data_IF_932578854638
#
_entry.id   IF_932578854638
#
_cell.length_a   1.000
_cell.length_b   1.000
_cell.length_c   1.000
_cell.angle_alpha   90.00
_cell.angle_beta   90.00
_cell.angle_gamma   90.00
#
_symmetry.space_group_name_H-M   'P 1'
#
loop_
_entity.id
_entity.type
_entity.pdbx_description
1 polymer ?
#
# COMPACT_ATOMS: atom_id res chain seq x y z
N UNK A 1 19.35 -3.37 -15.78
CA UNK A 1 19.90 -5.00 -14.91
C UNK A 1 19.18 -4.54 -13.68
N UNK A 2 18.71 -5.36 -13.06
CA UNK A 2 18.05 -5.48 -11.57
C UNK A 2 18.82 -6.09 -10.68
N UNK A 3 19.21 -5.79 -9.61
CA UNK A 3 19.90 -6.65 -8.43
C UNK A 3 19.51 -7.04 -7.18
N UNK A 4 20.05 -7.73 -6.51
CA UNK A 4 19.64 -8.19 -5.31
C UNK A 4 20.97 -8.71 -4.45
N UNK A 5 21.02 -8.37 -3.53
CA UNK A 5 22.45 -8.77 -2.56
C UNK A 5 21.97 -9.03 -1.49
N UNK A 6 22.48 -10.18 -0.40
CA UNK A 6 22.20 -10.71 0.61
C UNK A 6 23.17 -10.73 1.45
N UNK A 7 23.13 -10.05 2.58
CA UNK A 7 23.95 -9.62 3.78
C UNK A 7 24.54 -7.95 3.59
N UNK A 8 24.21 -7.43 2.90
CA UNK A 8 24.35 -6.26 3.10
C UNK A 8 23.71 -4.98 2.05
N UNK A 9 23.33 -3.91 2.57
CA UNK A 9 23.02 -3.47 1.09
C UNK A 9 24.79 -2.94 0.18
N UNK A 10 24.47 -2.74 -1.29
CA UNK A 10 25.47 -1.90 -1.70
C UNK A 10 25.37 -0.27 -1.91
N UNK A 11 26.31 0.63 -1.37
CA UNK A 11 25.58 1.65 -1.67
C UNK A 11 25.79 2.56 -3.03
N UNK A 12 26.15 1.66 -3.79
CA UNK A 12 26.67 1.81 -5.24
C UNK A 12 25.63 2.40 -5.91
N UNK A 13 24.23 1.84 -5.68
CA UNK A 13 22.96 1.78 -6.44
C UNK A 13 22.02 2.73 -5.03
N UNK A 14 22.41 3.27 -4.56
CA UNK A 14 21.00 4.88 -3.53
C UNK A 14 22.09 6.08 -4.27
N UNK A 15 21.35 6.49 -4.75
CA UNK A 15 22.01 8.29 -5.25
C UNK A 15 21.84 9.16 -4.18
N UNK A 16 20.80 9.20 -2.92
CA UNK A 16 20.80 9.64 -1.86
C UNK A 16 21.03 8.81 -0.60
N UNK A 17 20.81 9.34 0.69
CA UNK A 17 21.19 8.43 2.18
C UNK A 17 19.81 7.90 2.55
N UNK A 18 19.82 6.85 2.97
CA UNK A 18 18.93 6.01 3.15
C UNK A 18 18.10 6.71 4.04
N UNK A 19 16.95 6.47 3.90
CA UNK A 19 15.68 6.67 4.89
C UNK A 19 14.75 5.57 5.80
N UNK A 20 15.13 5.55 6.73
CA UNK A 20 14.65 4.25 7.46
C UNK A 20 13.41 4.44 8.22
N UNK A 21 12.21 3.23 7.51
CA UNK A 21 11.11 3.38 8.31
C UNK A 21 10.61 1.58 9.27
N UNK A 22 10.39 1.71 9.89
CA UNK A 22 10.22 0.58 11.41
C UNK A 22 8.98 0.24 10.25
N UNK A 23 9.10 -1.27 10.66
CA UNK A 23 7.77 -2.20 10.13
C UNK A 23 6.52 -1.93 11.48
N UNK A 24 5.92 -1.81 10.45
CA UNK A 24 4.08 -1.60 11.28
C UNK A 24 3.92 -2.61 12.18
N UNK A 25 4.21 -4.32 10.92
CA UNK A 25 4.00 -5.82 11.53
C UNK A 25 4.79 -6.56 11.42
N UNK A 26 5.31 -7.29 12.32
CA UNK A 26 6.37 -7.82 12.43
C UNK A 26 5.88 -9.65 11.75
N UNK A 27 7.29 -9.53 11.13
CA UNK A 27 7.39 -10.70 10.18
C UNK A 27 6.65 -10.58 8.74
N UNK A 28 5.78 -8.95 8.91
CA UNK A 28 6.16 -8.75 7.32
C UNK A 28 6.15 -7.62 6.69
N UNK A 29 6.75 -7.28 5.21
CA UNK A 29 7.31 -6.02 4.76
C UNK A 29 6.28 -5.10 4.59
N UNK A 30 5.55 -4.47 5.91
CA UNK A 30 4.39 -3.92 6.10
C UNK A 30 4.82 -2.42 6.89
N UNK A 31 4.49 -1.47 6.30
CA UNK A 31 4.69 0.02 6.82
C UNK A 31 3.49 0.90 6.94
N UNK A 32 3.43 1.88 7.68
CA UNK A 32 2.29 2.62 7.75
C UNK A 32 2.59 4.43 6.80
N UNK A 33 1.85 4.69 6.54
CA UNK A 33 1.91 5.74 5.73
C UNK A 33 1.10 6.54 6.09
N UNK A 34 1.58 7.62 7.01
CA UNK A 34 0.60 8.96 7.46
C UNK A 34 -0.29 9.42 5.95
N UNK A 35 0.01 9.72 4.53
CA UNK A 35 -0.43 10.74 3.63
C UNK A 35 -0.32 10.08 2.64
N UNK A 36 -0.77 10.36 1.39
CA UNK A 36 -0.56 10.42 0.04
C UNK A 36 -1.14 11.90 -0.86
N UNK A 37 -0.29 12.24 -1.47
CA UNK A 37 -0.21 13.60 -2.26
C UNK A 37 0.06 13.20 -3.71
N UNK A 38 -0.38 13.89 -4.61
CA UNK A 38 -0.55 14.03 -6.17
C UNK A 38 -0.31 15.52 -6.36
N UNK A 39 0.84 15.59 -7.12
CA UNK A 39 1.12 17.08 -7.58
C UNK A 39 1.20 18.26 -6.08
N UNK A 40 1.83 17.73 -5.37
CA UNK A 40 1.72 18.35 -3.95
C UNK A 40 0.62 18.71 -2.95
N UNK A 41 -0.40 18.20 -3.50
CA UNK A 41 -1.94 18.12 -2.73
C UNK A 41 -2.48 17.01 -2.14
N UNK A 42 -2.14 17.16 -1.12
CA UNK A 42 -2.96 16.02 -0.23
C UNK A 42 -4.22 15.29 -0.90
N UNK A 43 -4.08 13.86 -0.73
CA UNK A 43 -5.71 13.10 -1.08
C UNK A 43 -6.28 13.10 0.00
N UNK A 44 -7.65 13.54 0.30
CA UNK A 44 -8.84 13.34 1.20
C UNK A 44 -9.10 11.66 1.37
N UNK A 45 -8.23 10.67 2.03
CA UNK A 45 -8.41 8.93 2.02
C UNK A 45 -9.06 9.07 2.91
N UNK A 46 -8.41 9.61 4.45
CA UNK A 46 -8.92 9.27 6.17
C UNK A 46 -9.33 10.09 7.24
N UNK A 47 -9.90 11.26 6.13
CA UNK A 47 -10.62 12.31 7.31
C UNK A 47 -12.41 11.33 6.99
N UNK A 48 -12.66 11.66 8.06
CA UNK A 48 -14.21 10.85 8.80
C UNK A 48 -15.17 12.14 7.73
N UNK A 49 -16.18 11.50 7.16
CA UNK A 49 -16.97 12.28 6.55
C UNK A 49 -16.73 13.95 6.22
N UNK A 50 -17.08 13.81 4.35
CA UNK A 50 -16.55 14.99 4.12
C UNK A 50 -17.10 16.29 4.60
N UNK A 51 -16.50 16.78 5.01
CA UNK A 51 -16.42 18.39 4.60
C UNK A 51 -15.41 19.52 5.54
N UNK A 52 -13.97 18.69 6.43
CA UNK A 52 -13.43 19.19 6.64
C UNK A 52 -11.71 19.21 6.53
N UNK A 53 -10.95 19.71 6.03
CA UNK A 53 -9.72 19.31 5.54
C UNK A 53 -8.79 19.17 7.16
N UNK A 54 -7.60 18.22 6.89
CA UNK A 54 -7.55 17.02 8.07
C UNK A 54 -6.05 18.22 8.86
N UNK A 55 -7.26 18.59 9.79
CA UNK A 55 -6.35 18.99 11.31
C UNK A 55 -5.69 17.73 11.46
N UNK A 56 -4.28 18.04 11.27
CA UNK A 56 -3.12 17.00 12.23
C UNK A 56 -3.63 15.96 12.98
N UNK A 57 -3.51 14.52 13.38
CA UNK A 57 -4.24 14.32 14.15
C UNK A 57 -5.41 13.68 14.58
N UNK A 58 -6.47 14.58 14.20
CA UNK A 58 -7.69 14.00 14.20
C UNK A 58 -8.23 12.82 13.44
N UNK A 59 -8.89 11.53 14.08
CA UNK A 59 -8.84 10.57 13.74
C UNK A 59 -10.06 10.60 12.75
N UNK A 60 -10.72 9.75 11.84
CA UNK A 60 -11.68 9.90 10.97
C UNK A 60 -13.00 9.50 12.29
N UNK A 61 -14.19 10.21 12.25
CA UNK A 61 -15.28 9.78 13.04
C UNK A 61 -16.19 9.09 11.80
N UNK A 62 -16.31 7.70 12.19
CA UNK A 62 -16.95 6.94 11.79
C UNK A 62 -18.11 6.52 12.09
N UNK A 63 -19.39 6.61 11.32
CA UNK A 63 -20.90 6.84 11.41
C UNK A 63 -20.91 4.74 11.89
N UNK A 64 -21.88 5.01 13.33
CA UNK A 64 -22.26 3.48 13.01
C UNK A 64 -23.09 2.48 12.37
N UNK A 65 -22.26 1.21 12.34
CA UNK A 65 -22.75 1.05 11.00
C UNK A 65 -22.29 0.80 9.88
N UNK A 66 -21.05 1.27 10.03
CA UNK A 66 -19.97 1.18 9.04
C UNK A 66 -19.37 -0.36 9.04
N UNK A 67 -19.29 -0.56 8.00
CA UNK A 67 -17.93 -1.90 7.63
C UNK A 67 -17.06 -2.12 8.04
N UNK A 68 -16.44 -2.97 8.17
CA UNK A 68 -14.58 -2.87 9.34
C UNK A 68 -13.96 -3.96 8.71
N UNK A 69 -12.88 -4.34 8.85
CA UNK A 69 -11.81 -5.94 8.56
C UNK A 69 -11.22 -5.17 9.65
N UNK A 70 -10.58 -6.95 9.97
CA UNK A 70 -9.53 -7.00 11.45
C UNK A 70 -9.27 -8.21 11.82
N UNK A 71 -8.09 -8.55 12.48
CA UNK A 71 -7.26 -9.89 13.07
C UNK A 71 -8.44 -10.05 14.77
N UNK A 72 -9.80 -10.73 14.05
CA UNK A 72 -10.96 -10.67 15.76
C UNK A 72 -10.04 -12.03 16.10
N UNK A 73 -10.21 -11.93 17.53
CA UNK A 73 -10.25 -13.46 18.17
C UNK A 73 -10.85 -14.08 18.26
N UNK A 74 -11.00 -14.86 19.50
CA UNK A 74 -12.51 -15.83 19.59
C UNK A 74 -13.00 -14.94 20.98
N UNK A 75 -12.99 -14.72 21.52
CA UNK A 75 -13.82 -13.92 22.60
C UNK A 75 -14.80 -13.60 22.34
N UNK A 76 -16.00 -13.45 23.23
CA UNK A 76 -17.30 -12.82 22.70
C UNK A 76 -18.16 -12.85 23.97
N UNK A 77 -18.55 -11.74 23.38
CA UNK A 77 -19.50 -10.79 24.55
C UNK A 77 -21.22 -11.20 23.39
N UNK A 78 -22.25 -10.93 23.90
CA UNK A 78 -23.57 -10.97 23.58
C UNK A 78 -23.96 -9.71 22.56
N UNK A 79 -23.54 -8.74 24.11
CA UNK A 79 -24.42 -7.52 23.75
C UNK A 79 -23.13 -6.34 23.76
N UNK A 80 -23.30 -4.76 23.31
CA UNK A 80 -22.70 -4.17 24.17
C UNK A 80 -22.66 -3.46 25.71
N UNK A 81 -24.21 -3.95 26.26
CA UNK A 81 -23.97 -3.94 27.88
C UNK A 81 -23.45 -4.93 28.15
N UNK A 82 -23.62 -6.71 27.96
CA UNK A 82 -22.63 -7.73 28.55
C UNK A 82 -21.20 -6.73 28.17
N UNK A 83 -20.76 -6.30 27.18
CA UNK A 83 -19.09 -5.82 27.46
C UNK A 83 -18.70 -4.99 28.27
N UNK A 84 -19.65 -4.33 28.92
CA UNK A 84 -19.21 -3.19 30.22
C UNK A 84 -18.97 -3.39 31.31
N UNK A 85 -19.55 -4.50 31.39
CA UNK A 85 -19.06 -5.61 32.48
C UNK A 85 -18.45 -6.63 32.68
N UNK A 86 -17.50 -6.92 31.49
CA UNK A 86 -17.38 -7.95 31.19
C UNK A 86 -15.98 -7.62 30.17
N UNK A 87 -14.66 -8.48 31.36
CA UNK A 87 -13.59 -8.00 30.25
C UNK A 87 -12.36 -9.31 29.33
N UNK A 88 -13.78 -10.40 29.81
CA UNK A 88 -13.24 -11.84 29.09
C UNK A 88 -13.28 -11.27 27.50
N UNK A 89 -14.12 -10.43 26.82
CA UNK A 89 -14.26 -9.88 25.43
C UNK A 89 -13.78 -9.00 24.62
N UNK A 90 -12.86 -7.95 25.97
CA UNK A 90 -12.31 -7.03 25.85
C UNK A 90 -10.89 -7.46 25.13
N UNK A 91 -10.33 -6.37 23.95
CA UNK A 91 -8.72 -6.70 23.86
C UNK A 91 -8.31 -5.32 24.12
N UNK A 92 -6.89 -5.28 24.19
CA UNK A 92 -6.12 -4.04 24.54
C UNK A 92 -5.12 -4.27 23.68
N UNK A 93 -4.09 -3.04 23.32
CA UNK A 93 -3.29 -3.03 22.49
C UNK A 93 -1.92 -3.70 22.70
N UNK A 94 -1.56 -4.72 23.96
CA UNK A 94 -0.67 -5.41 24.47
C UNK A 94 -1.17 -6.68 24.28
N UNK A 95 -2.12 -6.93 23.79
CA UNK A 95 -2.90 -8.90 23.55
C UNK A 95 -1.66 -9.32 22.88
N UNK A 96 -1.35 -10.43 23.19
CA UNK A 96 -0.84 -11.68 23.09
C UNK A 96 -1.27 -12.89 22.69
N UNK A 97 -2.98 -12.93 22.66
CA UNK A 97 -3.19 -14.25 22.67
C UNK A 97 -3.57 -14.37 21.31
N UNK A 98 -4.28 -15.48 21.06
CA UNK A 98 -5.06 -16.24 19.77
C UNK A 98 -5.16 -14.99 18.90
N UNK A 99 -5.24 -14.42 18.16
CA UNK A 99 -5.79 -13.46 16.90
C UNK A 99 -5.94 -14.49 15.84
N UNK A 100 -6.75 -14.41 14.80
CA UNK A 100 -6.89 -14.87 13.49
C UNK A 100 -5.99 -14.82 12.30
N UNK A 101 -5.48 -15.32 11.76
CA UNK A 101 -4.83 -15.35 10.64
C UNK A 101 -4.94 -14.60 9.59
N UNK A 102 -6.53 -14.52 8.96
CA UNK A 102 -6.63 -13.45 8.10
C UNK A 102 -7.53 -12.72 8.50
N UNK A 103 -8.13 -11.52 7.96
CA UNK A 103 -8.72 -10.42 8.10
C UNK A 103 -10.10 -11.04 8.09
N UNK A 104 -10.84 -10.99 9.12
CA UNK A 104 -12.61 -10.86 9.29
C UNK A 104 -13.87 -9.90 8.93
N UNK A 105 -14.72 -10.16 8.70
CA UNK A 105 -15.27 -8.54 8.62
C UNK A 105 -16.26 -8.67 9.90
N UNK A 106 -17.04 -7.41 10.34
CA UNK A 106 -17.87 -6.50 10.72
C UNK A 106 -18.33 -5.34 10.65
N UNK A 107 -19.27 -5.01 12.05
CA UNK A 107 -20.45 -3.90 11.56
C UNK A 107 -19.65 -2.84 13.01
N UNK A 108 -19.26 -1.65 12.89
CA UNK A 108 -18.75 -0.86 14.12
C UNK A 108 -20.14 -0.62 14.69
N UNK A 109 -20.45 -0.77 15.82
CA UNK A 109 -21.30 -0.48 16.89
C UNK A 109 -21.30 0.68 17.28
N UNK A 110 -20.21 1.23 18.12
CA UNK A 110 -19.82 2.40 18.91
C UNK A 110 -18.29 2.45 19.18
N UNK A 111 -17.34 3.81 19.73
CA UNK A 111 -16.11 4.26 19.71
C UNK A 111 -16.54 4.44 21.13
N UNK A 112 -15.18 4.31 21.85
CA UNK A 112 -14.96 4.68 23.33
C UNK A 112 -13.91 5.79 23.89
N UNK A 113 -13.69 6.17 24.39
CA UNK A 113 -13.25 7.35 25.04
C UNK A 113 -11.87 6.47 25.04
N UNK A 114 -11.00 5.88 25.48
CA UNK A 114 -9.86 4.78 25.65
C UNK A 114 -9.69 4.03 24.59
N UNK A 115 -10.15 4.58 23.36
CA UNK A 115 -9.53 4.22 21.77
C UNK A 115 -9.60 3.14 21.18
N UNK A 116 -10.59 2.08 22.07
CA UNK A 116 -11.13 1.33 21.38
C UNK A 116 -12.43 1.43 20.62
N UNK A 117 -13.14 0.13 19.84
CA UNK A 117 -14.58 0.24 19.24
C UNK A 117 -15.15 -1.29 19.36
N UNK A 118 -16.12 -1.17 19.56
CA UNK A 118 -17.18 -2.26 19.97
C UNK A 118 -17.62 -2.53 18.30
N UNK A 119 -17.17 -3.88 18.06
CA UNK A 119 -17.50 -4.57 16.79
C UNK A 119 -18.61 -5.61 16.39
N UNK A 120 -19.39 -5.63 15.56
CA UNK A 120 -20.40 -7.05 15.74
C UNK A 120 -20.02 -7.50 14.54
N UNK A 121 -19.58 -9.08 14.73
CA UNK A 121 -19.18 -9.94 14.09
C UNK A 121 -20.29 -10.78 13.11
N UNK A 122 -20.04 -11.18 11.99
CA UNK A 122 -21.47 -11.86 11.11
C UNK A 122 -22.26 -12.95 12.03
N UNK A 123 -21.42 -13.48 13.09
CA UNK A 123 -21.86 -14.34 13.93
C UNK A 123 -22.99 -13.95 15.01
N UNK A 124 -23.03 -12.53 15.39
CA UNK A 124 -23.59 -11.78 16.17
C UNK A 124 -22.92 -11.34 17.44
N UNK A 125 -21.63 -12.25 17.53
CA UNK A 125 -20.87 -11.77 18.24
C UNK A 125 -20.14 -10.58 18.61
N UNK A 126 -19.92 -9.86 19.60
CA UNK A 126 -19.74 -8.63 19.91
C UNK A 126 -18.27 -8.45 20.75
N UNK A 127 -17.11 -7.68 19.81
CA UNK A 127 -16.03 -8.09 20.34
C UNK A 127 -15.68 -5.97 20.72
N UNK A 128 -14.43 -5.59 21.44
CA UNK A 128 -13.81 -4.65 22.10
C UNK A 128 -12.37 -4.24 21.55
N UNK A 129 -12.49 -4.00 20.37
CA UNK A 129 -10.56 -4.43 19.87
C UNK A 129 -10.55 -2.89 20.06
N UNK A 130 -9.02 -2.58 19.88
CA UNK A 130 -8.47 -1.47 19.51
C UNK A 130 -8.78 -0.78 18.20
N UNK A 131 -8.82 0.42 18.33
CA UNK A 131 -9.20 1.00 16.95
C UNK A 131 -8.44 0.85 15.77
N UNK A 132 -7.29 1.22 16.61
CA UNK A 132 -6.01 1.18 15.37
C UNK A 132 -5.63 -0.04 14.61
N UNK A 133 -6.31 -1.24 15.09
CA UNK A 133 -6.71 -2.85 14.51
C UNK A 133 -8.03 -2.90 13.15
N UNK A 134 -8.41 -1.91 13.27
CA UNK A 134 -9.95 -1.89 11.99
C UNK A 134 -9.28 -1.19 10.79
N UNK A 135 -9.63 -1.97 9.64
CA UNK A 135 -9.12 -1.67 8.45
C UNK A 135 -10.89 -1.21 7.69
N UNK A 136 -10.94 0.11 7.16
CA UNK A 136 -11.92 0.90 6.88
C UNK A 136 -12.47 0.69 5.26
N UNK A 137 -13.38 0.61 4.76
CA UNK A 137 -13.92 0.18 3.12
C UNK A 137 -13.22 1.80 2.27
N UNK A 138 -12.78 2.61 2.62
CA UNK A 138 -12.21 3.57 2.50
C UNK A 138 -10.55 2.71 1.95
N UNK A 139 -10.00 1.92 2.75
CA UNK A 139 -8.49 1.76 2.84
C UNK A 139 -7.75 2.10 4.05
N UNK A 140 -8.10 2.87 4.64
CA UNK A 140 -7.76 3.35 5.57
C UNK A 140 -7.90 2.24 7.08
N UNK A 141 -6.95 2.92 7.54
CA UNK A 141 -6.67 2.22 9.17
C UNK A 141 -7.12 3.05 10.25
N UNK A 142 -7.47 2.30 11.25
CA UNK A 142 -8.39 3.03 12.56
C UNK A 142 -7.77 4.20 12.91
N UNK A 143 -6.32 3.99 13.09
CA UNK A 143 -5.30 5.57 13.25
C UNK A 143 -5.70 6.30 12.02
N UNK A 144 -5.85 6.38 11.34
CA UNK A 144 -6.40 7.56 10.08
C UNK A 144 -4.65 7.12 9.22
N UNK A 145 -4.07 5.92 9.46
CA UNK A 145 -2.76 5.70 8.14
C UNK A 145 -3.33 4.92 7.21
N UNK A 146 -2.32 4.90 6.29
CA UNK A 146 -2.88 3.79 4.96
C UNK A 146 -1.70 2.36 5.63
N UNK A 147 -2.22 1.45 5.08
CA UNK A 147 -0.97 0.24 5.54
C UNK A 147 -0.41 0.20 3.74
N UNK A 148 1.26 -0.05 3.71
CA UNK A 148 1.52 -0.15 2.47
C UNK A 148 2.38 -1.50 2.62
N UNK A 149 2.52 -2.71 1.79
CA UNK A 149 2.93 -3.56 1.46
C UNK A 149 4.07 -3.66 0.68
N UNK A 150 5.84 -3.42 0.82
CA UNK A 150 6.38 -4.08 -0.35
C UNK A 150 6.81 -5.43 -0.68
N UNK A 151 6.20 -5.70 -2.22
CA UNK A 151 6.07 -7.01 -2.86
C UNK A 151 6.97 -6.97 -4.34
N UNK A 152 8.35 -7.36 -4.37
CA UNK A 152 8.80 -7.68 -4.93
C UNK A 152 8.52 -8.50 -6.23
N UNK A 153 7.22 -9.08 -5.94
CA UNK A 153 6.63 -10.57 -6.78
C UNK A 153 5.73 -9.58 -7.46
N UNK A 154 5.19 -8.12 -7.51
CA UNK A 154 4.22 -7.50 -7.70
C UNK A 154 4.77 -6.14 -8.86
N UNK A 155 4.03 -6.92 -10.27
CA UNK A 155 4.56 -6.07 -11.41
C UNK A 155 3.98 -4.50 -11.23
N UNK A 156 2.53 -4.15 -10.45
CA UNK A 156 2.36 -3.36 -10.47
C UNK A 156 2.06 -2.39 -9.00
N UNK A 157 1.56 -1.39 -9.03
CA UNK A 157 0.98 -0.83 -7.54
C UNK A 157 0.00 -0.89 -7.14
N UNK A 158 -0.75 -1.75 -6.42
CA UNK A 158 -2.01 -2.32 -6.02
C UNK A 158 -2.70 -1.42 -5.04
N UNK A 159 -3.85 -1.45 -4.76
CA UNK A 159 -4.60 -1.09 -3.13
C UNK A 159 -5.87 -0.93 -3.44
N UNK A 160 -6.70 -0.73 -2.45
CA UNK A 160 -8.04 -0.30 -2.04
C UNK A 160 -8.61 0.48 -3.44
N UNK A 161 -9.64 0.35 -3.78
CA UNK A 161 -10.23 1.05 -5.14
C UNK A 161 -10.79 1.86 -4.75
N UNK A 162 -11.01 2.76 -3.62
CA UNK A 162 -11.43 4.16 -3.29
C UNK A 162 -9.83 5.01 -3.21
N UNK A 163 -8.71 4.56 -2.89
CA UNK A 163 -7.85 5.27 -2.60
C UNK A 163 -7.11 5.41 -4.34
N UNK A 164 -6.68 3.78 -4.98
CA UNK A 164 -6.46 3.99 -6.60
C UNK A 164 -7.14 4.99 -7.63
N UNK A 165 -8.43 5.05 -7.07
CA UNK A 165 -9.33 5.82 -7.93
C UNK A 165 -9.34 7.32 -7.64
N UNK A 166 -8.90 7.79 -6.39
CA UNK A 166 -8.67 8.88 -6.17
C UNK A 166 -6.88 9.60 -6.68
N UNK A 167 -6.39 8.69 -6.56
CA UNK A 167 -4.72 8.81 -7.15
C UNK A 167 -4.63 8.78 -8.87
N UNK A 168 -5.55 8.22 -9.29
CA UNK A 168 -5.42 7.75 -11.03
C UNK A 168 -6.61 9.40 -11.51
N UNK A 169 -7.51 9.69 -10.82
CA UNK A 169 -8.19 11.07 -10.73
C UNK A 169 -7.59 12.06 -10.76
N UNK A 170 -6.41 12.21 -9.58
CA UNK A 170 -5.42 13.45 -9.16
C UNK A 170 -4.53 13.33 -9.92
N UNK A 171 -4.10 12.57 -10.99
CA UNK A 171 -3.09 12.17 -12.11
C UNK A 171 -3.70 12.91 -13.26
N UNK A 172 -4.80 12.45 -13.59
CA UNK A 172 -5.53 12.92 -14.65
C UNK A 172 -4.67 12.69 -16.14
N UNK A 173 -4.30 11.70 -16.43
CA UNK A 173 -3.64 11.19 -17.36
C UNK A 173 -5.19 10.15 -18.20
N UNK A 174 -4.89 10.43 -19.43
CA UNK A 174 -5.99 10.08 -20.69
C UNK A 174 -5.50 8.75 -21.13
N UNK A 175 -5.75 7.27 -21.91
CA UNK A 175 -5.09 6.52 -22.17
C UNK A 175 -4.51 6.62 -23.87
N UNK A 176 -5.13 7.49 -24.13
CA UNK A 176 -4.28 7.88 -25.31
C UNK A 176 -4.20 9.35 -25.22
N UNK A 177 -3.22 9.88 -24.50
CA UNK A 177 -2.47 11.03 -24.12
C UNK A 177 -1.52 11.28 -25.73
N UNK A 178 -2.47 11.72 -26.46
CA UNK A 178 -1.48 12.12 -27.40
C UNK A 178 -1.90 14.30 -27.47
N UNK A 179 -0.39 14.66 -27.09
CA UNK A 179 -0.37 16.04 -26.89
C UNK A 179 -0.65 16.49 -25.58
N UNK A 180 -0.86 15.54 -24.55
CA UNK A 180 -0.48 15.77 -23.01
C UNK A 180 0.71 16.08 -22.87
N UNK A 181 1.37 16.77 -21.99
CA UNK A 181 2.66 17.07 -21.29
C UNK A 181 2.79 15.97 -20.15
N UNK A 182 3.58 15.32 -20.53
CA UNK A 182 3.99 13.97 -19.86
C UNK A 182 4.90 14.63 -18.48
N UNK A 183 5.98 15.05 -18.82
CA UNK A 183 6.84 15.84 -18.12
C UNK A 183 6.45 16.67 -17.12
N UNK A 184 5.30 17.10 -17.44
CA UNK A 184 4.22 18.14 -16.56
C UNK A 184 3.29 17.33 -15.55
N UNK A 185 3.30 16.00 -15.73
CA UNK A 185 2.07 15.07 -14.87
C UNK A 185 2.37 15.46 -13.52
N UNK A 186 1.89 15.06 -12.83
CA UNK A 186 1.77 15.55 -11.16
C UNK A 186 3.10 14.34 -10.34
N UNK A 187 3.48 14.70 -9.78
CA UNK A 187 4.34 13.76 -8.76
C UNK A 187 3.68 13.23 -7.93
N UNK A 188 3.64 11.80 -7.32
CA UNK A 188 3.02 10.94 -6.47
C UNK A 188 3.80 10.72 -4.89
N UNK A 189 3.10 11.34 -3.91
CA UNK A 189 4.20 11.22 -2.40
C UNK A 189 3.31 10.75 -1.76
N UNK A 190 4.44 9.56 -0.91
CA UNK A 190 4.20 8.68 -0.03
C UNK A 190 4.52 9.66 1.45
N UNK A 191 4.14 10.02 2.36
CA UNK A 191 4.64 10.33 3.51
C UNK A 191 4.78 9.04 4.80
N UNK A 192 5.78 9.00 5.47
CA UNK A 192 5.91 7.73 6.43
C UNK A 192 5.11 8.07 7.54
N UNK A 193 4.72 7.17 8.40
CA UNK A 193 4.36 7.67 9.51
C UNK A 193 4.69 8.57 10.46
N UNK A 194 5.92 8.67 10.62
CA UNK A 194 7.27 9.85 11.39
C UNK A 194 6.48 11.19 10.67
N UNK A 195 6.14 11.38 9.35
CA UNK A 195 5.82 12.54 9.06
C UNK A 195 6.84 13.30 8.29
N UNK A 196 8.38 13.18 8.99
CA UNK A 196 9.25 13.49 8.54
C UNK A 196 9.99 13.39 7.04
N UNK A 197 9.68 11.96 6.79
CA UNK A 197 10.05 11.85 5.27
C UNK A 197 8.99 11.44 4.55
N UNK A 198 9.34 11.61 3.21
CA UNK A 198 8.47 11.89 2.38
C UNK A 198 9.16 10.68 0.55
N UNK A 199 8.20 9.98 0.24
CA UNK A 199 9.21 8.99 -0.77
C UNK A 199 8.20 10.00 -2.22
N UNK A 200 8.39 10.16 -3.13
CA UNK A 200 8.12 11.06 -4.22
C UNK A 200 8.48 10.13 -5.54
N UNK A 201 7.54 9.91 -6.16
CA UNK A 201 7.77 9.31 -7.57
C UNK A 201 7.28 10.18 -8.36
N UNK A 202 8.17 10.38 -9.73
CA UNK A 202 7.56 11.08 -10.97
C UNK A 202 6.92 10.42 -12.01
N UNK A 203 6.26 10.97 -13.04
CA UNK A 203 5.86 10.70 -13.86
C UNK A 203 6.05 8.75 -14.89
N UNK A 204 7.49 9.23 -14.86
CA UNK A 204 8.10 8.06 -15.20
C UNK A 204 8.71 6.90 -14.19
N UNK A 205 8.44 6.90 -13.16
CA UNK A 205 8.40 6.01 -12.51
C UNK A 205 7.55 4.92 -12.26
N UNK A 206 6.04 5.66 -12.33
CA UNK A 206 5.11 4.94 -12.10
C UNK A 206 4.12 4.66 -13.49
N UNK A 207 4.44 5.26 -14.62
CA UNK A 207 3.85 4.66 -15.82
C UNK A 207 4.75 4.36 -16.91
N UNK A 208 3.93 3.62 -17.97
CA UNK A 208 4.39 3.57 -18.82
C UNK A 208 4.15 4.44 -20.38
N UNK A 209 4.78 4.49 -21.21
CA UNK A 209 4.20 5.82 -22.45
C UNK A 209 4.75 4.83 -23.50
N UNK A 210 3.80 4.58 -24.10
CA UNK A 210 4.24 4.45 -26.13
C UNK A 210 3.46 5.19 -26.88
N UNK A 211 4.66 5.57 -27.81
CA UNK A 211 4.35 6.68 -29.01
C UNK A 211 4.50 5.68 -30.17
N UNK A 212 3.21 5.39 -30.97
CA UNK A 212 3.10 4.87 -32.35
C UNK A 212 2.48 6.09 -33.41
N UNK A 213 2.41 5.78 -34.75
CA UNK A 213 2.18 6.35 -35.74
C UNK A 213 1.14 6.97 -35.37
N UNK A 214 0.01 6.32 -34.96
CA UNK A 214 -1.64 6.87 -34.94
C UNK A 214 -1.67 7.85 -33.18
N UNK A 215 -0.65 8.09 -32.38
CA UNK A 215 -0.72 8.69 -31.27
C UNK A 215 0.21 7.87 -30.03
N UNK A 216 0.18 8.66 -29.01
CA UNK A 216 0.88 8.05 -27.74
C UNK A 216 0.00 7.87 -26.54
N UNK A 217 0.03 6.43 -26.32
CA UNK A 217 -0.31 6.14 -24.86
C UNK A 217 0.42 5.98 -24.14
N UNK A 218 -0.72 6.11 -22.65
CA UNK A 218 -0.27 6.33 -21.39
C UNK A 218 -0.74 5.06 -20.41
N UNK A 219 -0.19 4.27 -19.61
CA UNK A 219 -0.90 3.52 -18.98
C UNK A 219 0.20 3.82 -17.32
N UNK A 220 -0.49 4.36 -16.33
CA UNK A 220 -0.62 4.01 -15.28
C UNK A 220 -0.21 2.51 -14.67
N UNK A 221 0.54 2.47 -14.00
CA UNK A 221 0.79 0.92 -13.50
C UNK A 221 0.08 0.48 -11.52
N UNK A 222 -1.11 1.25 -12.29
CA UNK A 222 -2.12 1.26 -10.62
C UNK A 222 -3.28 0.26 -10.77
N UNK A 223 -3.49 -0.67 -10.25
CA UNK A 223 -4.29 -1.51 -10.39
C UNK A 223 -5.58 -1.37 -8.66
N UNK A 224 -6.61 -1.79 -9.07
CA UNK A 224 -7.51 -1.07 -7.51
C UNK A 224 -7.73 -2.42 -7.44
N UNK A 225 -7.44 -3.40 -6.19
CA UNK A 225 -7.61 -4.37 -5.97
C UNK A 225 -8.66 -4.35 -4.73
N UNK A 226 -8.87 -5.71 -4.37
CA UNK A 226 -10.25 -6.01 -3.06
C UNK A 226 -9.30 -5.78 -2.03
N UNK A 227 -9.32 -5.65 -0.48
CA UNK A 227 -8.59 -5.88 0.83
C UNK A 227 -7.58 -7.17 0.37
N UNK A 228 -6.73 -7.27 0.91
CA UNK A 228 -5.60 -8.22 1.37
C UNK A 228 -5.89 -9.43 2.38
N UNK A 229 -6.05 -10.44 2.18
CA UNK A 229 -6.38 -11.69 3.20
C UNK A 229 -5.93 -11.02 4.75
N UNK A 230 -4.75 -9.89 4.72
CA UNK A 230 -4.80 -9.41 6.12
C UNK A 230 -4.96 -7.97 6.45
N UNK A 231 -6.27 -7.38 5.15
CA UNK A 231 -6.69 -6.32 5.67
C UNK A 231 -6.26 -5.18 3.97
N UNK A 232 -7.09 -4.17 4.57
CA UNK A 232 -6.62 -3.02 3.86
C UNK A 232 -5.32 -2.53 3.39
N UNK A 233 -4.55 -2.56 2.13
CA UNK A 233 -3.21 -2.37 2.22
C UNK A 233 -3.25 -1.80 0.88
N UNK A 234 -1.82 -0.74 0.44
CA UNK A 234 -1.13 -0.77 -1.09
C UNK A 234 -0.50 -1.54 -0.97
N UNK A 235 -0.23 -2.06 -1.94
CA UNK A 235 1.32 -2.74 -2.93
C UNK A 235 1.99 -1.89 -3.42
N UNK A 236 3.07 -2.21 -2.76
CA UNK A 236 4.36 -1.42 -3.63
C UNK A 236 4.81 -1.89 -4.63
N UNK A 237 4.76 -2.47 -5.43
CA UNK A 237 5.41 -2.97 -6.65
C UNK A 237 6.65 -2.42 -7.23
N UNK A 238 6.48 -3.55 -8.49
CA UNK A 238 8.54 -2.81 -9.32
C UNK A 238 8.28 -1.18 -9.67
N UNK A 239 7.28 -0.32 -9.69
CA UNK A 239 7.16 1.03 -10.11
C UNK A 239 7.86 1.86 -9.02
N UNK A 240 7.18 0.97 -7.57
CA UNK A 240 8.17 1.65 -6.43
C UNK A 240 9.63 1.55 -6.32
N UNK A 241 9.84 -0.41 -6.30
CA UNK A 241 11.09 -0.77 -6.21
C UNK A 241 11.82 -0.44 -7.40
N UNK A 242 12.04 0.12 -8.67
CA UNK A 242 12.76 0.67 -9.43
C UNK A 242 13.05 2.24 -9.08
N UNK A 243 12.14 2.74 -8.95
CA UNK A 243 12.73 3.83 -8.13
C UNK A 243 13.46 4.17 -6.57
N UNK A 244 13.54 3.84 -5.59
CA UNK A 244 13.87 3.46 -4.17
C UNK A 244 14.52 2.24 -4.50
N UNK A 245 15.79 2.57 -4.32
CA UNK A 245 16.71 1.68 -3.82
C UNK A 245 16.47 1.05 -2.56
N UNK A 246 16.13 -0.57 -1.92
CA UNK A 246 15.09 -0.65 -0.67
C UNK A 246 15.87 -1.43 -0.26
N UNK A 247 16.04 -1.12 1.12
CA UNK A 247 17.32 -2.52 2.28
C UNK A 247 16.32 -3.06 2.81
N UNK A 248 16.21 -4.22 3.09
CA UNK A 248 15.18 -5.50 4.19
C UNK A 248 15.85 -5.54 5.05
N UNK A 249 16.04 -4.71 6.31
CA UNK A 249 16.54 -5.42 7.73
C UNK A 249 15.69 -6.04 8.24
N UNK A 250 15.48 -7.31 8.83
CA UNK A 250 14.87 -8.38 9.31
C UNK A 250 15.21 -7.97 11.05
N UNK A 251 16.20 -7.99 11.45
CA UNK A 251 17.18 -8.24 12.07
C UNK A 251 16.54 -6.60 13.38
N UNK A 252 16.57 -5.07 12.53
CA UNK A 252 16.36 -4.44 12.74
C UNK A 252 14.66 -4.10 12.77
N UNK A 253 13.49 -4.87 12.22
CA UNK A 253 12.54 -4.87 12.08
C UNK A 253 12.15 -3.41 11.16
N UNK A 254 12.96 -3.04 10.19
CA UNK A 254 13.02 -2.11 9.43
C UNK A 254 12.92 -2.01 7.96
N UNK A 255 12.71 -1.00 7.07
CA UNK A 255 13.25 -1.04 5.46
C UNK A 255 13.44 0.34 5.46
N UNK A 256 14.97 0.05 4.62
CA UNK A 256 15.54 1.57 4.13
C UNK A 256 15.25 1.93 2.90
N UNK A 257 15.03 2.83 2.51
CA UNK A 257 14.81 3.69 1.06
C UNK A 257 15.81 4.77 0.54
N UNK A 258 16.61 4.45 -0.39
CA UNK A 258 17.27 5.59 -1.32
C UNK A 258 16.68 5.65 -2.86
N UNK A 259 16.45 6.83 -3.27
CA UNK A 259 16.60 7.18 -4.74
C UNK A 259 17.95 5.99 -4.83
N UNK A 260 17.05 5.27 -6.37
CA UNK A 260 18.31 4.61 -6.96
C UNK A 260 18.85 5.06 -7.75
N UNK A 261 20.43 4.38 -7.78
CA UNK A 261 20.82 5.43 -9.06
C UNK A 261 20.54 4.43 -10.41
N UNK A 262 19.99 5.24 -11.18
CA UNK A 262 19.41 4.42 -12.97
C UNK A 262 21.18 4.39 -13.56
N UNK A 263 21.90 3.92 -13.54
CA UNK A 263 23.07 3.84 -14.24
C UNK A 263 22.18 4.08 -15.44
N UNK A 264 23.09 5.73 -16.15
CA UNK A 264 22.18 5.75 -17.51
C UNK A 264 22.71 4.79 -18.22
N UNK A 265 21.81 4.25 -19.16
CA UNK A 265 21.63 3.47 -20.24
C UNK A 265 22.59 4.10 -21.33
N UNK A 266 24.22 3.56 -21.16
CA UNK A 266 25.13 3.88 -21.87
C UNK A 266 24.95 4.26 -23.50
N UNK A 267 25.24 5.02 -24.36
CA UNK A 267 24.73 4.96 -26.00
C UNK A 267 24.51 3.75 -26.52
N UNK A 268 23.11 3.64 -26.14
CA UNK A 268 22.00 2.27 -26.79
C UNK A 268 22.98 1.69 -27.90
N UNK A 269 23.98 0.77 -27.94
CA UNK A 269 24.03 -0.04 -28.98
C UNK A 269 22.68 -0.86 -29.64
N UNK A 270 22.48 0.01 -30.93
CA UNK A 270 20.96 -0.34 -31.69
C UNK A 270 22.18 -1.76 -31.67
N UNK A 271 20.78 -2.92 -30.91
CA UNK A 271 20.61 -4.16 -31.17
C UNK A 271 20.26 -4.27 -32.76
N UNK A 272 20.76 -4.75 -33.60
CA UNK A 272 20.09 -5.40 -34.75
C UNK A 272 19.80 -6.60 -34.45
N UNK A 273 18.76 -6.45 -34.02
CA UNK A 273 17.75 -7.86 -34.44
C UNK A 273 18.16 -8.71 -35.39
N UNK A 274 19.25 -10.04 -35.22
CA UNK A 274 19.23 -10.78 -36.41
C UNK A 274 18.35 -12.09 -36.17
N UNK A 275 17.28 -11.92 -37.04
CA UNK A 275 16.40 -13.08 -36.70
C UNK A 275 16.57 -14.17 -36.72
N UNK A 276 16.54 -15.03 -35.18
CA UNK A 276 16.45 -15.95 -34.99
C UNK A 276 16.11 -17.20 -35.31
N UNK A 277 16.27 -17.78 -36.59
CA UNK A 277 15.87 -19.05 -37.08
C UNK A 277 15.24 -20.28 -36.49
N UNK A 278 14.20 -19.93 -36.15
CA UNK A 278 13.68 -21.60 -34.69
C UNK A 278 13.48 -22.72 -35.80
N UNK A 279 14.48 -23.87 -35.68
CA UNK A 279 14.63 -24.60 -35.93
C UNK A 279 13.77 -25.97 -35.28
N UNK A 280 12.69 -25.79 -35.13
CA UNK A 280 11.78 -26.93 -35.24
C UNK A 280 12.68 -28.46 -35.20
N UNK A 281 13.17 -29.39 -34.19
CA UNK A 281 13.51 -30.66 -34.49
C UNK A 281 12.21 -31.89 -34.12
N UNK A 282 11.72 -32.11 -34.86
CA UNK A 282 10.42 -33.23 -34.69
C UNK A 282 11.52 -34.13 -33.74
N UNK A 283 10.69 -34.93 -32.83
CA UNK A 283 11.29 -35.90 -32.09
C UNK A 283 11.31 -37.39 -33.08
N UNK A 284 12.04 -37.97 -32.77
CA UNK A 284 12.27 -39.76 -33.48
C UNK A 284 10.87 -40.28 -33.07
N UNK A 285 10.28 -41.21 -33.76
CA UNK A 285 9.37 -41.59 -33.43
C UNK A 285 9.92 -43.34 -32.78
N UNK A 286 9.42 -43.10 -32.25
CA UNK A 286 9.19 -44.64 -30.81
C UNK A 286 8.75 -45.76 -32.08
N UNK A 287 9.66 -46.42 -32.36
CA UNK A 287 9.27 -48.00 -32.62
C UNK A 287 9.18 -49.15 -32.25
#
# INVERSE_FOLDING_TARGET
ASEISFGAADPGHAAEPTVWARLSEPGYWQLSLRELAVGGQRLELCSGDGNTSPQVGRKPVLANGTNVSSFFGKMCCRSVAEFEHEERCQYTEGYSGWRSKTADSGTLLAEYPDGRAAVRMQDGCVQKVPRKWLFFPSGCRGDGTIQAVLDTGSSLMMGPKPIIEKVLAAIGVQENCTGQNLEGLPSISLTLQDGGHQLTLKPHDYMDVLSLADGTFCWPHFLGAPETGKGAALVLGMPFLRAYYTTFDAEGQRVGFARAQQKAAGPGRRARLRPVALRARRPASFD
#
